data_IF_754809541431
#
_entry.id   IF_754809541431
#
_cell.length_a   1.000
_cell.length_b   1.000
_cell.length_c   1.000
_cell.angle_alpha   90.00
_cell.angle_beta   90.00
_cell.angle_gamma   90.00
#
_symmetry.space_group_name_H-M   'P 1'
#
loop_
_entity.id
_entity.type
_entity.pdbx_description
1 polymer ?
#
# COMPACT_ATOMS: atom_id res chain seq x y z
N UNK A 1 -6.24 14.96 -16.35
CA UNK A 1 -5.31 15.22 -17.28
C UNK A 1 -3.84 15.57 -16.28
N UNK A 2 -2.87 15.12 -16.16
CA UNK A 2 -1.92 15.45 -15.55
C UNK A 2 -0.70 15.71 -16.74
N UNK A 3 -0.51 17.28 -17.16
CA UNK A 3 0.73 16.88 -17.68
C UNK A 3 1.63 16.82 -16.80
N UNK A 4 2.21 15.41 -17.30
CA UNK A 4 3.87 14.53 -17.25
C UNK A 4 4.59 16.05 -17.29
N UNK A 5 4.78 16.58 -15.85
CA UNK A 5 6.05 17.22 -15.55
C UNK A 5 6.89 16.47 -15.81
N UNK A 6 7.70 15.27 -16.19
CA UNK A 6 9.05 15.19 -16.38
C UNK A 6 9.70 16.60 -15.87
N UNK A 7 10.64 15.90 -15.02
CA UNK A 7 11.81 16.93 -14.65
C UNK A 7 12.71 16.78 -15.75
N UNK A 8 12.35 17.99 -16.37
CA UNK A 8 13.70 18.75 -17.00
C UNK A 8 14.45 18.10 -16.14
N UNK A 9 15.15 17.40 -16.55
CA UNK A 9 16.73 17.30 -15.71
C UNK A 9 17.48 18.26 -15.62
N UNK A 10 17.26 19.18 -14.00
CA UNK A 10 18.14 20.09 -13.63
C UNK A 10 19.77 19.13 -13.54
N UNK A 11 19.98 19.53 -14.80
CA UNK A 11 21.80 18.69 -15.31
C UNK A 11 22.59 19.39 -13.81
N UNK A 12 23.57 18.74 -13.48
CA UNK A 12 24.67 18.84 -12.76
C UNK A 12 25.48 20.04 -13.27
N UNK A 13 25.09 21.37 -13.05
CA UNK A 13 25.49 22.37 -13.45
C UNK A 13 24.64 23.38 -14.06
N UNK A 14 23.57 23.44 -14.54
CA UNK A 14 23.14 24.52 -15.03
C UNK A 14 22.96 25.06 -16.61
N UNK A 15 23.18 23.80 -17.06
CA UNK A 15 24.17 24.36 -18.47
C UNK A 15 22.50 23.91 -19.21
N UNK A 16 22.07 24.76 -20.29
CA UNK A 16 21.27 24.11 -21.48
C UNK A 16 21.56 23.14 -22.34
N UNK A 17 20.25 21.95 -22.87
CA UNK A 17 21.22 20.85 -23.60
C UNK A 17 22.02 21.25 -24.56
N UNK A 18 21.38 22.40 -25.71
CA UNK A 18 22.67 23.10 -26.42
C UNK A 18 23.72 23.35 -26.33
N UNK A 19 24.31 23.43 -24.76
CA UNK A 19 25.10 23.98 -24.24
C UNK A 19 26.11 22.49 -23.77
N UNK A 20 25.93 21.29 -24.29
CA UNK A 20 26.34 19.96 -23.97
C UNK A 20 27.41 19.65 -24.72
N UNK A 21 28.81 18.98 -24.38
CA UNK A 21 29.09 18.28 -25.62
C UNK A 21 28.37 16.77 -25.69
N UNK A 22 28.76 16.22 -26.89
CA UNK A 22 28.01 15.10 -27.51
C UNK A 22 27.98 13.88 -26.42
N UNK A 23 28.64 14.04 -25.63
CA UNK A 23 29.41 13.00 -24.64
C UNK A 23 28.90 13.35 -23.24
N UNK A 24 28.71 14.40 -22.92
CA UNK A 24 28.07 14.73 -21.93
C UNK A 24 26.17 14.79 -21.95
N UNK A 25 26.04 14.59 -23.31
CA UNK A 25 24.48 14.79 -23.29
C UNK A 25 24.20 13.26 -23.18
N UNK A 26 25.26 12.09 -24.23
CA UNK A 26 25.06 11.04 -23.67
C UNK A 26 25.29 10.36 -22.50
N UNK A 27 25.87 10.62 -21.97
CA UNK A 27 25.77 10.57 -20.22
C UNK A 27 24.89 10.55 -19.59
N UNK A 28 24.01 12.32 -19.20
CA UNK A 28 23.26 13.04 -19.14
C UNK A 28 21.81 11.67 -19.24
N UNK A 29 21.68 11.84 -20.73
CA UNK A 29 20.45 10.82 -21.65
C UNK A 29 20.68 9.27 -20.41
N UNK A 30 21.96 8.58 -20.50
CA UNK A 30 22.49 7.29 -20.01
C UNK A 30 21.67 7.25 -18.64
N UNK A 31 21.74 8.45 -17.70
CA UNK A 31 21.73 8.25 -16.35
C UNK A 31 20.66 8.46 -15.95
N UNK A 32 19.61 9.17 -16.91
CA UNK A 32 18.37 9.46 -16.84
C UNK A 32 17.66 8.25 -16.89
N UNK A 33 17.47 7.22 -17.98
CA UNK A 33 16.95 6.07 -18.55
C UNK A 33 17.29 4.83 -17.87
N UNK A 34 18.33 4.92 -17.13
CA UNK A 34 18.76 3.59 -16.13
C UNK A 34 17.72 3.65 -15.34
N UNK A 35 17.28 4.01 -14.20
CA UNK A 35 16.08 4.38 -13.38
C UNK A 35 14.56 3.92 -13.95
N UNK A 36 14.09 4.17 -15.18
CA UNK A 36 13.54 4.00 -15.87
C UNK A 36 13.66 2.23 -16.46
N UNK A 37 14.38 1.83 -16.95
CA UNK A 37 14.92 0.73 -17.53
C UNK A 37 15.07 -0.57 -16.13
N UNK A 38 15.12 0.19 -14.93
CA UNK A 38 15.24 -0.73 -13.11
C UNK A 38 13.83 -0.93 -12.86
N UNK A 39 13.13 -0.19 -13.33
CA UNK A 39 11.64 0.18 -12.91
C UNK A 39 10.81 -0.45 -13.49
N UNK A 40 11.04 -0.79 -15.06
CA UNK A 40 10.27 -1.72 -16.01
C UNK A 40 10.95 -2.85 -15.97
N UNK A 41 11.88 -3.65 -15.00
CA UNK A 41 11.92 -4.69 -15.10
C UNK A 41 11.83 -5.29 -13.98
N UNK A 42 11.99 -4.73 -13.09
CA UNK A 42 11.19 -4.70 -11.45
C UNK A 42 9.80 -5.02 -11.32
N UNK A 43 9.22 -4.30 -12.25
CA UNK A 43 7.70 -4.40 -12.40
C UNK A 43 6.78 -5.47 -13.19
N UNK A 44 7.94 -5.96 -14.39
CA UNK A 44 7.17 -7.05 -14.98
C UNK A 44 7.94 -8.60 -13.97
N UNK A 45 8.82 -8.27 -13.16
CA UNK A 45 9.56 -9.54 -12.31
C UNK A 45 8.38 -9.35 -11.42
N UNK A 46 7.89 -8.34 -10.71
CA UNK A 46 6.97 -8.37 -9.42
C UNK A 46 5.79 -9.30 -10.19
N UNK A 47 5.17 -8.69 -11.03
CA UNK A 47 3.48 -9.15 -11.82
C UNK A 47 4.20 -10.55 -11.87
N UNK A 48 4.99 -10.71 -12.76
CA UNK A 48 5.43 -12.75 -13.26
C UNK A 48 5.44 -12.97 -11.95
N UNK A 49 6.39 -12.90 -10.80
CA UNK A 49 6.41 -13.69 -9.72
C UNK A 49 5.07 -13.76 -8.77
N UNK A 50 4.49 -12.82 -8.59
CA UNK A 50 3.06 -12.42 -7.78
C UNK A 50 1.86 -13.91 -8.54
N UNK A 51 2.12 -13.51 -9.82
CA UNK A 51 1.46 -14.60 -10.88
C UNK A 51 1.87 -15.83 -10.29
N UNK A 52 3.09 -15.73 -10.55
CA UNK A 52 3.48 -17.32 -10.36
C UNK A 52 3.18 -18.14 -9.19
N UNK A 53 3.64 -17.28 -8.03
CA UNK A 53 3.39 -17.73 -6.59
C UNK A 53 2.02 -17.89 -6.37
N UNK A 54 0.77 -17.33 -7.12
CA UNK A 54 -0.08 -17.42 -6.37
C UNK A 54 -0.99 -18.91 -7.13
N UNK A 55 -0.50 -18.88 -8.52
CA UNK A 55 -0.38 -20.21 -9.27
C UNK A 55 -0.03 -21.50 -8.23
N UNK A 56 1.49 -21.44 -8.04
CA UNK A 56 1.91 -22.65 -7.42
C UNK A 56 1.70 -22.80 -5.62
N UNK A 57 1.90 -22.00 -5.25
CA UNK A 57 2.07 -21.83 -3.82
C UNK A 57 1.40 -20.82 -2.91
N UNK A 58 -0.61 -20.29 -2.99
CA UNK A 58 -0.66 -19.51 -2.59
C UNK A 58 -0.52 -18.96 -1.15
N UNK A 59 -0.14 -20.34 -0.41
CA UNK A 59 -0.21 -19.91 0.98
C UNK A 59 1.18 -19.64 1.58
N UNK A 60 2.01 -19.27 0.44
CA UNK A 60 2.71 -18.22 0.84
C UNK A 60 3.04 -16.65 0.08
N UNK A 61 1.90 -16.30 -0.27
CA UNK A 61 1.65 -14.70 -0.77
C UNK A 61 1.87 -13.84 0.10
N UNK A 62 1.45 -14.39 1.54
CA UNK A 62 1.91 -13.16 2.45
C UNK A 62 3.14 -12.66 2.31
N UNK A 63 4.03 -13.60 2.53
CA UNK A 63 5.60 -13.36 2.67
C UNK A 63 6.33 -12.29 1.24
N UNK A 64 5.74 -12.51 0.10
CA UNK A 64 5.78 -11.29 -0.69
C UNK A 64 4.56 -10.22 -0.75
N UNK A 65 4.02 -10.49 -0.35
CA UNK A 65 2.82 -9.09 0.17
C UNK A 65 4.03 -7.97 1.37
N UNK A 66 4.24 -8.85 2.34
CA UNK A 66 5.23 -8.00 3.42
C UNK A 66 6.45 -7.47 2.76
N UNK A 67 6.92 -8.24 2.17
CA UNK A 67 8.44 -7.73 1.33
C UNK A 67 7.89 -7.03 0.18
N UNK A 68 7.28 -6.68 -0.48
CA UNK A 68 6.36 -5.55 -1.05
C UNK A 68 6.18 -4.23 -0.62
N UNK A 69 5.09 -4.60 0.82
CA UNK A 69 5.01 -3.30 1.31
C UNK A 69 6.35 -3.26 2.19
N UNK A 70 7.27 -3.87 2.52
CA UNK A 70 8.57 -3.08 3.22
C UNK A 70 9.57 -2.08 2.51
N UNK A 71 9.48 -2.92 1.08
CA UNK A 71 10.07 -2.09 0.08
C UNK A 71 9.64 -1.08 -0.81
N UNK A 72 8.50 -1.17 -0.75
CA UNK A 72 7.82 -0.14 -1.64
C UNK A 72 7.51 1.01 -0.90
N UNK A 73 6.84 0.43 0.37
CA UNK A 73 5.96 1.96 1.67
C UNK A 73 7.48 2.19 1.81
N UNK A 74 8.39 1.77 2.30
CA UNK A 74 9.39 2.77 2.84
C UNK A 74 10.14 3.64 1.36
N UNK A 75 10.37 2.89 0.57
CA UNK A 75 10.87 3.81 -0.87
C UNK A 75 10.03 4.82 -1.00
N UNK A 76 8.57 4.61 -1.00
CA UNK A 76 7.69 5.97 -1.12
C UNK A 76 7.82 7.28 0.13
N UNK A 77 8.30 6.06 1.19
CA UNK A 77 7.98 7.21 2.52
C UNK A 77 9.56 8.23 2.36
N UNK A 78 10.70 7.47 1.82
CA UNK A 78 11.81 8.25 1.97
C UNK A 78 11.66 9.69 0.32
N UNK A 79 10.71 9.36 -0.77
CA UNK A 79 10.60 9.65 -1.53
C UNK A 79 9.36 10.98 -1.33
N UNK A 80 8.13 10.68 -0.13
CA UNK A 80 7.24 12.15 -0.05
C UNK A 80 7.63 11.93 1.37
N UNK A 81 8.49 12.37 1.78
CA UNK A 81 9.16 13.00 3.26
C UNK A 81 10.13 13.86 1.81
N UNK A 82 10.63 13.93 1.11
CA UNK A 82 11.48 15.06 0.65
C UNK A 82 11.30 15.73 0.23
N UNK A 83 9.81 15.69 -0.33
CA UNK A 83 9.12 16.63 -1.32
C UNK A 83 7.92 17.10 -0.44
N UNK A 84 8.16 16.93 0.80
CA UNK A 84 6.55 17.75 1.96
C UNK A 84 5.51 16.33 2.15
N UNK A 85 5.42 15.55 1.12
CA UNK A 85 4.10 14.71 0.54
C UNK A 85 3.66 13.59 1.59
N UNK A 86 4.72 13.53 2.39
CA UNK A 86 4.50 12.11 3.64
C UNK A 86 3.30 11.99 4.40
N UNK A 87 2.50 12.98 4.58
CA UNK A 87 1.15 12.63 5.50
C UNK A 87 0.30 11.73 4.17
N UNK A 88 0.41 11.73 2.36
CA UNK A 88 -0.44 11.21 1.97
C UNK A 88 -0.49 10.12 2.55
N UNK A 89 1.12 9.28 3.04
CA UNK A 89 0.93 7.69 3.24
C UNK A 89 -0.22 7.36 4.87
N UNK A 90 -0.72 8.83 5.15
CA UNK A 90 -1.42 7.82 6.25
C UNK A 90 -2.75 7.74 5.87
N UNK A 91 -3.26 7.50 4.48
CA UNK A 91 -4.72 7.88 3.38
C UNK A 91 -4.36 5.78 4.22
N UNK A 92 -6.33 5.56 4.11
CA UNK A 92 -6.38 4.00 4.57
C UNK A 92 -6.14 2.85 3.54
N UNK A 93 -5.29 2.78 2.36
CA UNK A 93 -4.66 1.89 1.57
C UNK A 93 -3.75 1.96 2.00
N UNK A 94 -2.50 2.92 2.17
CA UNK A 94 -1.14 2.64 2.81
C UNK A 94 -1.80 2.24 4.37
N UNK A 95 -2.14 2.21 5.17
CA UNK A 95 -2.50 1.72 6.56
C UNK A 95 -2.95 0.84 6.26
N UNK A 96 -3.53 0.17 6.06
CA UNK A 96 -4.36 -1.42 5.50
C UNK A 96 -3.04 -2.44 5.04
N UNK A 97 -2.01 -1.49 4.38
CA UNK A 97 -0.86 -2.44 4.07
C UNK A 97 0.32 -2.39 5.25
N UNK A 98 0.27 -1.36 5.94
CA UNK A 98 1.05 -1.64 7.89
C UNK A 98 0.72 -2.31 8.22
N UNK A 99 -0.68 -2.21 8.58
CA UNK A 99 -0.78 -2.99 9.05
C UNK A 99 -1.22 -4.32 9.06
N UNK A 100 -1.30 -4.98 8.19
CA UNK A 100 -1.17 -6.37 7.74
C UNK A 100 0.11 -6.78 7.78
N UNK A 101 1.14 -5.90 7.55
CA UNK A 101 2.45 -6.28 7.89
C UNK A 101 2.56 -6.07 9.90
N UNK A 102 1.66 -5.41 10.10
CA UNK A 102 1.86 -5.42 11.95
C UNK A 102 1.53 -6.77 12.19
N UNK A 103 0.36 -7.32 11.78
CA UNK A 103 -0.34 -8.71 12.06
C UNK A 103 0.09 -9.59 11.98
N UNK A 104 1.20 -9.47 10.80
CA UNK A 104 1.78 -10.74 10.43
C UNK A 104 3.28 -10.56 11.26
N UNK A 105 3.70 -9.65 11.82
CA UNK A 105 4.77 -9.52 12.83
C UNK A 105 4.06 -10.32 13.82
N UNK A 106 3.55 -9.70 14.46
CA UNK A 106 2.31 -10.15 15.74
C UNK A 106 2.37 -11.81 15.68
N UNK A 107 1.96 -12.08 14.52
CA UNK A 107 1.26 -13.54 14.36
C UNK A 107 2.94 -14.65 14.70
N UNK A 108 3.50 -13.95 13.84
CA UNK A 108 5.39 -14.58 13.77
C UNK A 108 5.27 -14.75 15.34
N UNK A 109 5.60 -13.57 16.37
CA UNK A 109 5.83 -13.36 17.82
C UNK A 109 5.32 -14.28 18.36
N UNK A 110 4.00 -14.27 17.98
CA UNK A 110 2.95 -15.46 18.86
C UNK A 110 3.50 -17.24 18.66
N UNK A 111 3.52 -17.23 17.62
CA UNK A 111 3.61 -18.81 17.08
C UNK A 111 5.53 -19.67 17.82
N UNK A 112 6.44 -17.84 17.61
CA UNK A 112 8.01 -18.24 17.94
C UNK A 112 7.71 -18.38 19.89
N UNK A 113 6.47 -18.21 20.40
CA UNK A 113 6.65 -17.79 21.93
C UNK A 113 7.15 -16.64 22.46
N UNK A 114 7.35 -15.79 21.69
CA UNK A 114 8.16 -14.16 22.11
C UNK A 114 7.36 -13.50 23.24
N UNK A 115 5.83 -13.20 22.45
CA UNK A 115 5.20 -12.67 23.42
C UNK A 115 3.52 -12.51 22.34
N UNK A 116 2.65 -12.21 23.11
CA UNK A 116 1.01 -12.49 22.94
C UNK A 116 0.45 -11.25 22.97
N UNK A 117 -0.83 -11.26 22.28
CA UNK A 117 -1.30 -9.95 22.36
C UNK A 117 -3.32 -9.87 22.41
N UNK A 118 -3.95 -9.55 23.28
CA UNK A 118 -5.26 -9.75 23.19
C UNK A 118 -6.04 -9.80 21.86
N UNK A 119 -5.11 -9.42 20.90
CA UNK A 119 -5.75 -9.13 19.30
C UNK A 119 -5.86 -10.52 18.55
N UNK A 120 -4.98 -11.10 19.06
CA UNK A 120 -5.07 -12.69 18.44
C UNK A 120 -6.32 -13.30 18.51
N UNK A 121 -6.99 -13.15 19.59
CA UNK A 121 -8.58 -13.38 19.97
C UNK A 121 -9.75 -13.54 19.22
N UNK A 122 -9.06 -12.32 18.17
CA UNK A 122 -9.59 -11.46 17.25
C UNK A 122 -9.47 -11.53 15.73
N UNK A 123 -8.61 -12.88 15.48
CA UNK A 123 -7.41 -12.72 14.13
C UNK A 123 -8.94 -13.12 12.98
N UNK A 124 -9.60 -14.22 13.50
CA UNK A 124 -10.75 -14.78 12.02
C UNK A 124 -11.66 -13.54 11.72
N UNK A 125 -11.49 -12.62 12.94
CA UNK A 125 -12.82 -11.03 12.68
C UNK A 125 -11.68 -10.32 11.75
N UNK A 126 -10.72 -9.99 12.30
CA UNK A 126 -9.87 -8.68 11.45
C UNK A 126 -9.59 -9.56 10.31
N UNK A 127 -9.55 -10.67 9.79
CA UNK A 127 -9.17 -11.34 8.33
C UNK A 127 -10.71 -10.94 7.80
N UNK A 128 -11.88 -11.02 8.32
CA UNK A 128 -13.24 -11.08 7.43
C UNK A 128 -12.97 -9.81 7.57
N UNK A 129 -13.41 -8.54 8.26
CA UNK A 129 -12.99 -6.81 8.11
C UNK A 129 -12.36 -6.99 6.89
N UNK A 130 -10.92 -7.35 6.92
CA UNK A 130 -9.78 -7.00 5.86
C UNK A 130 -10.26 -7.52 4.72
N UNK A 131 -10.61 -8.43 4.58
CA UNK A 131 -11.08 -8.94 3.50
C UNK A 131 -12.09 -7.93 2.97
N UNK A 132 -12.97 -7.40 3.64
CA UNK A 132 -14.66 -6.49 3.09
C UNK A 132 -13.49 -5.02 2.58
N UNK A 133 -12.61 -4.34 3.42
CA UNK A 133 -11.75 -3.33 3.59
C UNK A 133 -10.77 -3.56 1.72
N UNK A 134 -10.18 -4.68 1.92
CA UNK A 134 -9.35 -4.99 0.73
C UNK A 134 -10.36 -4.78 -0.79
N UNK A 135 -10.95 -5.94 -0.60
CA UNK A 135 -11.83 -6.08 -1.45
C UNK A 135 -12.79 -4.99 -2.18
N UNK A 136 -13.51 -4.11 -0.81
CA UNK A 136 -14.23 -3.07 -1.18
C UNK A 136 -13.47 -1.72 -1.45
N UNK A 137 -13.25 -0.61 -0.77
CA UNK A 137 -12.92 0.09 -1.27
C UNK A 137 -11.43 0.14 -1.62
N UNK A 138 -10.68 0.04 -1.56
CA UNK A 138 -8.88 -0.48 -1.67
C UNK A 138 -8.89 -0.94 -3.76
N UNK A 139 -9.60 -2.06 -4.15
CA UNK A 139 -9.77 -2.85 -4.39
C UNK A 139 -10.31 -1.61 -6.05
N UNK A 140 -11.64 -1.06 -5.57
CA UNK A 140 -12.77 -0.19 -5.66
C UNK A 140 -11.47 0.98 -6.61
N UNK A 141 -10.59 1.56 -5.06
CA UNK A 141 -9.93 2.77 -5.57
C UNK A 141 -9.03 2.53 -7.29
N UNK A 142 -9.08 1.43 -7.53
CA UNK A 142 -8.18 1.14 -8.73
C UNK A 142 -9.25 2.04 -10.19
N UNK A 143 -10.19 1.64 -9.66
CA UNK A 143 -11.15 2.41 -11.23
C UNK A 143 -11.55 3.66 -10.69
N UNK A 144 -11.93 4.10 -9.67
CA UNK A 144 -12.21 5.42 -9.14
C UNK A 144 -10.88 5.99 -9.66
N UNK A 145 -9.57 5.57 -9.59
CA UNK A 145 -8.61 6.64 -9.47
C UNK A 145 -7.72 6.64 -10.61
N UNK A 146 -8.41 5.15 -11.59
CA UNK A 146 -7.85 4.78 -13.07
C UNK A 146 -6.39 4.65 -12.85
N UNK A 147 -6.14 3.93 -11.67
CA UNK A 147 -4.50 3.71 -11.22
C UNK A 147 -4.09 2.32 -12.52
N UNK A 148 -3.22 2.60 -13.18
CA UNK A 148 -2.49 1.70 -14.09
C UNK A 148 -1.42 1.44 -13.77
N UNK A 149 -1.39 0.18 -14.35
CA UNK A 149 0.28 -0.39 -14.31
C UNK A 149 1.00 0.33 -15.10
N UNK A 150 1.83 0.51 -14.68
CA UNK A 150 2.62 1.75 -16.03
C UNK A 150 4.50 0.96 -15.32
N UNK A 151 5.17 0.41 -15.90
CA UNK A 151 6.41 -0.38 -15.44
C UNK A 151 7.34 0.49 -15.62
N UNK A 152 7.63 1.51 -16.45
CA UNK A 152 8.27 2.99 -16.18
C UNK A 152 8.37 3.73 -14.94
N UNK A 153 7.15 3.45 -14.38
CA UNK A 153 6.96 4.98 -12.84
C UNK A 153 6.90 3.49 -11.55
N UNK A 154 7.94 3.89 -11.04
CA UNK A 154 7.71 3.21 -9.33
C UNK A 154 6.72 3.83 -8.31
N UNK A 155 6.20 4.91 -8.99
CA UNK A 155 5.37 5.31 -8.64
C UNK A 155 3.62 5.12 -8.76
N UNK A 156 3.17 4.93 -9.98
CA UNK A 156 2.45 4.28 -10.79
C UNK A 156 2.31 2.69 -10.02
N UNK A 157 3.47 2.20 -10.27
CA UNK A 157 3.57 0.58 -9.55
C UNK A 157 3.16 0.39 -8.12
N UNK A 158 3.32 1.68 -7.17
CA UNK A 158 3.78 1.31 -6.00
C UNK A 158 2.11 1.45 -5.77
N UNK A 159 1.27 2.47 -6.00
CA UNK A 159 0.24 2.59 -6.37
C UNK A 159 -0.96 1.70 -6.71
N UNK A 160 -0.39 1.15 -7.44
CA UNK A 160 -1.22 -0.01 -7.85
C UNK A 160 -1.20 -1.01 -7.00
N UNK A 161 -0.30 -1.65 -6.44
CA UNK A 161 0.51 -2.72 -5.57
C UNK A 161 -0.99 -2.18 -4.03
N UNK A 162 -0.52 -0.92 -3.73
CA UNK A 162 -1.05 -0.43 -2.56
C UNK A 162 -2.32 -1.13 -2.46
N UNK A 163 -2.75 -0.53 -3.34
CA UNK A 163 -5.29 -0.95 -3.58
C UNK A 163 -5.00 -2.15 -4.26
N UNK A 164 -4.34 -3.34 -5.31
CA UNK A 164 -4.33 -4.76 -5.81
C UNK A 164 -3.96 -5.52 -4.60
N UNK A 165 -2.62 -5.34 -4.25
CA UNK A 165 -2.58 -6.81 -3.27
C UNK A 165 -3.01 -6.96 -1.93
N UNK A 166 -3.59 -6.38 -1.06
CA UNK A 166 -4.15 -6.40 -0.06
C UNK A 166 -5.43 -7.45 -0.39
N UNK A 167 -5.89 -7.26 -1.56
CA UNK A 167 -7.49 -8.12 -1.87
C UNK A 167 -6.63 -9.04 -2.41
N UNK A 168 -5.67 -9.37 -3.08
CA UNK A 168 -5.23 -10.61 -3.22
C UNK A 168 -4.48 -11.17 -2.01
N UNK A 169 -4.37 -10.23 -1.28
CA UNK A 169 -3.69 -11.52 0.15
C UNK A 169 -5.11 -11.90 0.57
N UNK A 170 -6.08 -11.17 0.87
CA UNK A 170 -7.40 -11.89 1.03
C UNK A 170 -8.01 -12.72 0.81
N UNK A 171 -7.84 -12.69 -1.00
CA UNK A 171 -8.17 -13.81 -1.62
C UNK A 171 -7.52 -14.91 -1.41
N UNK A 172 -6.08 -15.14 -0.81
CA UNK A 172 -5.35 -16.29 -0.60
C UNK A 172 -5.85 -16.67 0.61
N UNK A 173 -6.12 -15.88 1.88
CA UNK A 173 -6.43 -16.00 2.84
C UNK A 173 -8.27 -16.68 3.05
N UNK A 174 -9.29 -16.60 2.08
CA UNK A 174 -10.13 -17.15 2.00
C UNK A 174 -10.42 -18.22 1.24
N UNK A 175 -9.39 -18.27 -0.04
CA UNK A 175 -9.83 -19.62 -1.04
C UNK A 175 -8.51 -20.46 -0.58
N UNK A 176 -7.69 -20.23 0.40
CA UNK A 176 -6.59 -21.51 0.50
C UNK A 176 -5.95 -21.55 2.10
N UNK A 177 -7.49 -20.90 2.97
CA UNK A 177 -6.86 -21.25 4.22
C UNK A 177 -6.50 -22.41 4.96
N UNK A 178 -7.33 -23.94 4.09
CA UNK A 178 -6.34 -24.77 4.74
C UNK A 178 -5.28 -25.64 4.71
N UNK A 179 -4.29 -24.84 3.56
CA UNK A 179 -3.01 -24.74 2.65
C UNK A 179 -2.21 -24.19 3.28
N UNK A 180 -2.69 -22.91 4.43
CA UNK A 180 -2.25 -21.61 5.09
C UNK A 180 -1.79 -22.25 6.22
N UNK A 181 -3.32 -22.87 6.78
CA UNK A 181 -2.68 -23.42 8.17
C UNK A 181 -2.04 -24.43 8.42
N UNK A 182 -2.02 -25.52 7.20
CA UNK A 182 -1.36 -26.62 7.31
C UNK A 182 0.74 -26.26 7.14
N UNK A 183 0.75 -25.46 5.88
CA UNK A 183 2.29 -24.59 6.18
C UNK A 183 2.43 -23.71 7.22
N UNK A 184 1.56 -22.57 7.77
CA UNK A 184 2.09 -21.59 8.91
C UNK A 184 0.94 -21.89 10.29
N UNK A 185 0.67 -23.78 10.78
CA UNK A 185 0.03 -23.03 11.74
C UNK A 185 -0.18 -21.89 12.67
N UNK A 186 -1.28 -21.79 12.95
CA UNK A 186 -1.59 -21.24 14.20
C UNK A 186 -0.74 -19.29 13.72
N UNK A 187 -0.66 -19.22 12.57
CA UNK A 187 0.07 -18.08 12.54
C UNK A 187 -1.08 -16.82 12.24
N UNK A 188 -2.01 -17.12 11.54
CA UNK A 188 -2.72 -16.64 10.51
C UNK A 188 -4.66 -16.94 11.54
N UNK A 189 -4.88 -18.05 11.73
CA UNK A 189 -6.21 -18.53 12.76
C UNK A 189 -7.71 -18.16 11.78
N UNK A 190 -7.36 -18.13 10.35
CA UNK A 190 -8.50 -17.98 9.23
C UNK A 190 -9.92 -18.13 9.47
N UNK A 191 -9.98 -19.53 10.39
CA UNK A 191 -10.97 -19.92 11.07
C UNK A 191 -11.01 -20.70 12.63
N UNK A 192 -11.84 -20.01 12.93
CA UNK A 192 -12.35 -20.73 14.15
C UNK A 192 -12.12 -22.08 14.74
N UNK A 193 -11.17 -22.43 15.83
CA UNK A 193 -10.75 -24.03 15.98
C UNK A 193 -10.40 -24.56 14.25
N UNK A 194 -9.78 -24.15 12.93
CA UNK A 194 -9.49 -24.70 12.25
C UNK A 194 -10.44 -25.31 11.81
N UNK A 195 -12.10 -25.46 11.71
CA UNK A 195 -13.09 -25.81 10.94
C UNK A 195 -13.31 -24.55 9.48
N UNK A 196 -12.39 -25.28 8.42
CA UNK A 196 -12.71 -25.05 7.23
C UNK A 196 -14.33 -24.78 6.85
N UNK A 197 -14.80 -26.02 6.94
CA UNK A 197 -16.32 -26.31 6.59
C UNK A 197 -17.36 -25.57 7.02
N UNK A 198 -16.91 -24.93 8.26
CA UNK A 198 -17.92 -23.54 8.71
C UNK A 198 -17.27 -22.37 9.16
N UNK A 199 -16.63 -21.82 8.13
CA UNK A 199 -16.01 -20.58 7.79
C UNK A 199 -17.07 -19.78 7.27
N UNK A 200 -18.32 -19.76 7.02
CA UNK A 200 -19.01 -18.38 6.59
C UNK A 200 -18.81 -16.74 7.23
N UNK A 201 -18.86 -15.98 6.59
CA UNK A 201 -19.34 -14.44 6.85
C UNK A 201 -20.62 -14.17 6.86
N UNK A 202 -21.38 -13.66 7.53
CA UNK A 202 -22.49 -13.23 7.27
C UNK A 202 -22.38 -11.93 6.73
N UNK A 203 -22.92 -11.41 5.99
CA UNK A 203 -23.27 -9.98 5.66
C UNK A 203 -23.30 -9.22 6.94
N UNK A 204 -23.93 -9.20 8.08
CA UNK A 204 -23.73 -8.35 9.04
C UNK A 204 -21.93 -8.44 9.65
N UNK A 205 -21.60 -9.33 9.58
CA UNK A 205 -20.07 -9.25 10.05
C UNK A 205 -19.00 -8.78 9.05
N UNK A 206 -19.33 -9.26 7.86
CA UNK A 206 -18.50 -8.01 6.86
C UNK A 206 -18.26 -6.89 6.88
N UNK A 207 -19.93 -6.27 7.30
CA UNK A 207 -20.55 -4.57 7.16
C UNK A 207 -19.68 -4.30 8.47
N UNK A 208 -20.44 -4.83 9.67
CA UNK A 208 -19.72 -4.44 10.97
C UNK A 208 -18.79 -4.26 11.32
N UNK A 209 -17.75 -5.28 11.16
CA UNK A 209 -16.66 -5.48 11.66
C UNK A 209 -15.40 -4.49 10.55
N UNK A 210 -16.07 -4.45 9.50
CA UNK A 210 -15.02 -3.72 8.33
C UNK A 210 -15.42 -2.21 8.39
N UNK A 211 -16.43 -2.01 9.24
CA UNK A 211 -16.60 -0.44 9.74
C UNK A 211 -15.92 0.16 10.75
N UNK A 212 -15.94 -1.26 12.09
CA UNK A 212 -15.83 -1.19 13.00
C UNK A 212 -14.11 -0.56 13.30
N UNK A 213 -13.53 -1.67 12.12
CA UNK A 213 -11.86 -1.52 11.82
C UNK A 213 -11.71 -0.58 10.83
N UNK A 214 -12.49 -0.15 9.97
CA UNK A 214 -12.18 1.23 9.85
C UNK A 214 -11.90 2.53 10.76
N UNK A 215 -12.79 2.74 11.12
CA UNK A 215 -12.95 3.70 12.04
C UNK A 215 -12.19 3.93 13.55
N UNK A 216 -11.80 2.49 14.08
CA UNK A 216 -10.77 2.59 15.18
C UNK A 216 -9.08 2.32 14.77
N UNK A 217 -9.20 1.84 13.61
CA UNK A 217 -7.87 1.73 13.13
C UNK A 217 -7.44 2.94 11.96
N UNK A 218 -8.59 3.20 11.14
CA UNK A 218 -8.29 4.67 10.32
C UNK A 218 -8.81 5.32 10.93
N UNK A 219 -9.89 5.72 10.90
CA UNK A 219 -10.89 7.44 10.48
C UNK A 219 -10.56 7.95 11.82
N UNK A 220 -10.51 7.18 12.94
CA UNK A 220 -10.31 7.92 14.50
C UNK A 220 -8.74 8.39 14.01
N UNK A 221 -8.09 7.71 14.46
CA UNK A 221 -6.53 7.90 14.81
C UNK A 221 -6.06 9.11 13.12
N UNK A 222 -6.49 8.91 12.00
CA UNK A 222 -6.27 10.14 11.11
C UNK A 222 -6.68 10.98 10.70
N UNK A 223 -8.08 11.46 11.59
CA UNK A 223 -8.88 12.86 11.73
C UNK A 223 -8.12 13.47 12.98
N UNK A 224 -7.95 12.62 14.00
CA UNK A 224 -6.20 12.80 15.43
C UNK A 224 -5.36 13.31 14.90
N UNK A 225 -5.02 12.66 14.29
CA UNK A 225 -3.49 13.13 13.38
C UNK A 225 -3.55 14.38 12.73
N UNK A 226 -4.28 13.78 11.78
CA UNK A 226 -4.07 15.35 10.98
C UNK A 226 -4.71 16.81 11.05
N UNK A 227 -6.29 16.39 11.42
CA UNK A 227 -7.00 17.78 12.40
C UNK A 227 -6.50 18.14 13.38
N UNK A 228 -5.92 17.17 14.35
CA UNK A 228 -5.68 17.98 15.98
C UNK A 228 -4.41 17.94 16.23
N UNK A 229 -3.27 16.93 16.07
CA UNK A 229 -2.31 16.82 16.34
C UNK A 229 -1.06 17.63 15.28
N UNK A 230 -1.53 17.36 13.91
CA UNK A 230 -0.23 17.68 13.24
C UNK A 230 -0.79 19.30 12.31
N UNK A 231 -1.87 19.39 12.37
CA UNK A 231 -2.80 20.54 12.06
C UNK A 231 -1.85 21.75 11.85
N UNK A 232 -1.03 22.30 13.53
CA UNK A 232 0.02 23.41 13.31
C UNK A 232 0.83 23.69 12.38
N UNK A 233 1.17 21.99 12.10
CA UNK A 233 2.58 21.69 11.92
C UNK A 233 2.65 21.52 9.95
N UNK A 234 1.49 21.53 9.77
CA UNK A 234 0.74 21.04 8.30
C UNK A 234 1.10 22.72 8.06
N UNK A 235 -0.03 23.30 8.45
CA UNK A 235 0.00 25.10 7.99
C UNK A 235 1.33 25.72 7.85
N UNK A 236 2.47 25.70 9.10
CA UNK A 236 3.76 25.79 9.50
C UNK A 236 5.02 25.95 8.40
N UNK A 237 4.24 24.21 7.82
CA UNK A 237 5.77 23.78 6.81
C UNK A 237 4.90 23.83 5.42
N UNK A 238 3.72 24.42 5.33
CA UNK A 238 2.68 23.97 3.72
C UNK A 238 2.66 21.84 3.69
N UNK A 239 2.68 21.58 4.17
CA UNK A 239 2.68 19.91 4.47
C UNK A 239 1.76 19.30 3.43
N UNK A 240 1.87 19.16 2.09
CA UNK A 240 0.73 18.67 1.15
C UNK A 240 -0.26 17.65 2.07
N UNK A 241 -1.33 17.77 1.71
CA UNK A 241 -2.45 16.78 2.32
C UNK A 241 -3.68 16.07 0.93
N UNK A 242 -4.44 15.30 1.39
CA UNK A 242 -5.33 15.05 0.13
C UNK A 242 -6.09 16.10 0.30
N UNK A 243 -6.68 16.51 1.55
CA UNK A 243 -7.39 17.87 1.69
C UNK A 243 -7.16 18.92 0.56
N UNK A 244 -5.91 19.50 0.99
CA UNK A 244 -5.44 20.95 0.51
C UNK A 244 -5.11 20.29 -0.70
N UNK A 245 -4.94 19.32 -1.36
CA UNK A 245 -4.79 18.91 -3.00
C UNK A 245 -6.44 19.23 -3.62
N UNK A 246 -7.09 18.52 -2.70
CA UNK A 246 -9.01 18.74 -3.30
C UNK A 246 -9.55 20.05 -2.96
N UNK A 247 -8.49 20.98 -2.49
CA UNK A 247 -9.37 22.63 -2.18
C UNK A 247 -8.37 23.10 -3.30
N UNK A 248 -7.21 22.81 -3.67
CA UNK A 248 -6.46 23.54 -4.72
C UNK A 248 -6.93 22.90 -5.95
N UNK A 249 -7.24 21.92 -6.30
CA UNK A 249 -8.42 21.45 -7.73
C UNK A 249 -9.39 22.08 -7.70
N UNK A 250 -10.57 22.53 -6.89
CA UNK A 250 -11.89 23.07 -6.92
C UNK A 250 -11.85 24.34 -5.66
N UNK A 251 -11.50 25.68 -6.84
CA UNK A 251 -11.43 26.56 -5.83
C UNK A 251 -12.75 27.34 -5.37
N UNK A 252 -13.34 26.98 -5.23
CA UNK A 252 -15.20 27.19 -5.26
C UNK A 252 -15.49 26.50 -3.99
N UNK A 253 -14.80 25.89 -3.78
CA UNK A 253 -14.93 25.01 -1.90
C UNK A 253 -13.50 25.57 -1.34
N UNK A 254 -12.96 26.87 -1.74
CA UNK A 254 -12.22 27.35 -0.83
C UNK A 254 -12.59 28.92 0.64
N UNK A 255 -14.40 29.05 -0.36
CA UNK A 255 -14.95 30.35 -0.31
C UNK A 255 -15.98 29.90 0.71
N UNK A 256 -16.17 28.69 1.20
CA UNK A 256 -17.08 28.37 2.59
C UNK A 256 -16.44 27.34 3.47
#
# INVERSE_FOLDING_TARGET
MEEDHHPIMELDGGKSPDQLSDKEFKKAIKKAKKPDEISFVAGILNVAFSCFLLGKAPQHYWIWHVIKCVCLLSWRYYTYRKIGSHLFMSELCYMINIYSCILVLLGVCRVNGIFDTPLSMYNTEIIKAGFALATGPLLWSIAAFRNSLVFHSGDHTTSLFIHSSPSVLMWTMRWHAEAIEQSWPGLFETCKNNDFSKCPATSQELILNSVILYLVAWAIPYFLTIFVFCAQRIKERSYATVFELHLNTNPTLKET
#
